data_IF_288417354568
#
_entry.id   IF_288417354568
#
_cell.length_a   1.000
_cell.length_b   1.000
_cell.length_c   1.000
_cell.angle_alpha   90.00
_cell.angle_beta   90.00
_cell.angle_gamma   90.00
#
_symmetry.space_group_name_H-M   'P 1'
#
loop_
_entity.id
_entity.type
_entity.pdbx_description
1 polymer ?
#
# COMPACT_ATOMS: atom_id res chain seq x y z
N UNK A 1 -37.06 12.51 27.87
CA UNK A 1 -36.06 11.67 26.76
C UNK A 1 -34.85 10.85 27.97
N UNK A 2 -34.71 11.34 29.19
CA UNK A 2 -33.70 10.67 30.31
C UNK A 2 -34.78 9.42 30.92
N UNK A 3 -35.85 9.61 30.61
CA UNK A 3 -36.69 8.66 31.43
C UNK A 3 -36.41 7.60 30.31
N UNK A 4 -36.43 7.71 28.77
CA UNK A 4 -36.44 6.37 28.16
C UNK A 4 -35.08 5.12 28.07
N UNK A 5 -33.98 6.11 27.94
CA UNK A 5 -32.58 5.36 28.59
C UNK A 5 -32.65 4.84 30.06
N UNK A 6 -33.39 4.62 30.87
CA UNK A 6 -33.08 4.04 32.34
C UNK A 6 -34.36 3.04 32.18
N UNK A 7 -35.14 2.85 31.16
CA UNK A 7 -35.79 1.44 31.29
C UNK A 7 -35.59 0.18 30.65
N UNK A 8 -34.39 0.76 30.09
CA UNK A 8 -32.98 -0.72 29.60
C UNK A 8 -32.52 -1.27 30.54
N UNK A 9 -32.99 -1.97 31.59
CA UNK A 9 -31.94 -2.85 32.71
C UNK A 9 -31.62 -3.78 32.64
N UNK A 10 -31.19 -4.24 30.78
CA UNK A 10 -30.35 -5.17 30.45
C UNK A 10 -28.89 -5.15 30.46
N UNK A 11 -28.80 -4.58 31.35
CA UNK A 11 -26.95 -4.28 31.72
C UNK A 11 -25.96 -5.72 31.04
N UNK A 12 -25.32 -5.75 30.54
CA UNK A 12 -24.15 -6.68 30.07
C UNK A 12 -23.92 -7.24 31.15
N UNK A 13 -23.01 -8.54 31.56
CA UNK A 13 -22.89 -9.07 32.74
C UNK A 13 -21.41 -9.08 32.68
N UNK A 14 -20.80 -9.02 33.61
CA UNK A 14 -19.44 -9.39 33.32
C UNK A 14 -18.56 -10.21 32.76
N UNK A 15 -18.93 -11.30 32.78
CA UNK A 15 -18.64 -12.51 32.75
C UNK A 15 -18.98 -12.24 30.83
N UNK A 16 -20.06 -11.55 30.05
CA UNK A 16 -20.07 -11.62 29.06
C UNK A 16 -18.87 -10.63 28.34
N UNK A 17 -18.34 -9.53 28.91
CA UNK A 17 -17.63 -8.89 28.74
C UNK A 17 -16.08 -9.47 28.76
N UNK A 18 -15.66 -10.42 29.51
CA UNK A 18 -14.63 -11.07 29.66
C UNK A 18 -14.28 -12.27 28.60
N UNK A 19 -16.01 -12.74 28.21
CA UNK A 19 -15.80 -13.81 27.31
C UNK A 19 -15.21 -13.16 26.09
N UNK A 20 -15.79 -12.00 25.70
CA UNK A 20 -15.49 -11.45 24.16
C UNK A 20 -14.17 -10.46 24.52
N UNK A 21 -13.25 -10.29 25.44
CA UNK A 21 -12.05 -9.28 25.71
C UNK A 21 -11.07 -10.80 24.99
N UNK A 22 -11.82 -12.08 25.97
CA UNK A 22 -10.86 -12.92 25.48
C UNK A 22 -10.51 -13.65 24.03
N UNK A 23 -11.74 -13.64 23.42
CA UNK A 23 -12.04 -13.86 22.22
C UNK A 23 -11.63 -13.19 21.35
N UNK A 24 -11.55 -11.75 21.74
CA UNK A 24 -10.57 -10.48 20.69
C UNK A 24 -9.30 -10.94 20.63
N UNK A 25 -8.90 -11.15 22.30
CA UNK A 25 -7.60 -11.69 22.35
C UNK A 25 -6.68 -12.18 21.74
N UNK A 26 -7.35 -13.62 21.33
CA UNK A 26 -6.45 -14.96 20.64
C UNK A 26 -6.89 -14.36 19.28
N UNK A 27 -8.05 -13.77 18.45
CA UNK A 27 -7.64 -13.68 17.30
C UNK A 27 -6.81 -12.38 16.44
N UNK A 28 -6.73 -11.54 18.00
CA UNK A 28 -5.50 -10.97 17.72
C UNK A 28 -4.30 -10.73 17.55
N UNK A 29 -3.64 -11.73 18.42
CA UNK A 29 -2.54 -12.74 18.52
C UNK A 29 -2.39 -13.19 17.38
N UNK A 30 -3.17 -14.07 16.70
CA UNK A 30 -2.66 -14.38 15.28
C UNK A 30 -2.62 -13.73 14.00
N UNK A 31 -3.67 -12.35 14.22
CA UNK A 31 -4.01 -11.52 13.06
C UNK A 31 -3.13 -10.90 12.76
N UNK A 32 -2.11 -10.44 13.93
CA UNK A 32 -0.67 -9.24 13.96
C UNK A 32 0.15 -10.30 13.16
N UNK A 33 1.18 -11.25 13.57
CA UNK A 33 1.76 -11.31 12.86
C UNK A 33 1.36 -11.63 11.33
N UNK A 34 0.20 -12.24 11.15
CA UNK A 34 -0.02 -12.16 9.71
C UNK A 34 0.04 -11.07 8.66
N UNK A 35 -0.66 -10.15 9.49
CA UNK A 35 -0.86 -8.55 8.72
C UNK A 35 0.70 -8.68 8.22
N UNK A 36 1.55 -8.41 9.42
CA UNK A 36 3.26 -7.97 9.03
C UNK A 36 3.92 -8.56 7.79
N UNK A 37 3.24 -9.89 7.76
CA UNK A 37 3.84 -10.36 6.64
C UNK A 37 3.04 -10.35 5.10
N UNK A 38 1.74 -9.94 5.24
CA UNK A 38 0.99 -9.77 4.09
C UNK A 38 1.21 -8.31 3.80
N UNK A 39 1.65 -7.38 4.51
CA UNK A 39 2.29 -6.40 3.83
C UNK A 39 3.12 -5.65 3.22
N UNK A 40 4.72 -6.56 4.02
CA UNK A 40 5.62 -6.45 3.07
C UNK A 40 5.33 -7.04 1.86
N UNK A 41 4.84 -8.05 1.61
CA UNK A 41 4.68 -8.81 0.15
C UNK A 41 3.83 -7.84 -0.86
N UNK A 42 2.91 -7.47 -0.21
CA UNK A 42 1.55 -6.30 -0.63
C UNK A 42 2.63 -5.30 -1.30
N UNK A 43 3.57 -4.72 -0.45
CA UNK A 43 4.48 -3.01 -0.94
C UNK A 43 5.44 -3.84 -1.94
N UNK A 44 6.08 -4.90 -1.57
CA UNK A 44 6.77 -5.40 -2.96
C UNK A 44 5.56 -5.31 -3.82
N UNK A 45 4.80 -5.93 -4.28
CA UNK A 45 4.02 -5.84 -5.93
C UNK A 45 3.47 -4.98 -6.15
N UNK A 46 3.28 -3.81 -4.92
CA UNK A 46 2.99 -2.77 -5.45
C UNK A 46 3.82 -1.98 -5.97
N UNK A 47 5.62 -2.29 -5.58
CA UNK A 47 6.67 -1.24 -6.02
C UNK A 47 7.00 -1.86 -7.41
N UNK A 48 6.90 -2.83 -7.50
CA UNK A 48 6.94 -4.06 -8.90
C UNK A 48 5.89 -3.60 -9.67
N UNK A 49 4.82 -3.49 -9.94
CA UNK A 49 3.55 -3.13 -10.38
C UNK A 49 3.93 -1.27 -10.93
N UNK A 50 4.23 -0.82 -10.13
CA UNK A 50 5.20 0.94 -10.38
C UNK A 50 6.10 0.94 -11.26
N UNK A 51 7.27 -0.04 -11.04
CA UNK A 51 8.48 0.13 -11.76
C UNK A 51 8.09 -0.24 -12.99
N UNK A 52 7.08 -1.61 -13.77
CA UNK A 52 6.23 -1.53 -14.44
C UNK A 52 5.79 -0.75 -15.63
N UNK A 53 5.16 0.18 -14.68
CA UNK A 53 3.88 1.43 -15.53
C UNK A 53 5.66 2.50 -16.19
N UNK A 54 6.09 2.66 -15.12
CA UNK A 54 7.51 3.32 -15.80
C UNK A 54 8.24 2.95 -16.73
N UNK A 55 8.50 1.42 -16.58
CA UNK A 55 9.13 1.05 -17.82
C UNK A 55 8.04 0.96 -19.49
N UNK A 56 7.13 0.78 -19.40
CA UNK A 56 6.06 1.19 -20.18
C UNK A 56 5.60 2.14 -20.52
N UNK A 57 5.72 3.72 -19.81
CA UNK A 57 6.13 4.87 -20.11
C UNK A 57 7.38 5.28 -20.74
N UNK A 58 8.54 4.35 -20.37
CA UNK A 58 9.63 5.11 -21.11
C UNK A 58 9.37 4.20 -22.82
N UNK A 59 8.61 3.01 -22.59
CA UNK A 59 9.02 2.61 -24.22
C UNK A 59 7.83 3.52 -24.86
N UNK A 60 6.72 4.35 -24.60
CA UNK A 60 5.78 5.10 -25.44
C UNK A 60 6.64 6.02 -25.45
N UNK A 61 7.40 6.70 -24.73
CA UNK A 61 8.16 7.86 -24.85
C UNK A 61 9.30 7.72 -26.21
N UNK A 62 9.86 6.88 -26.22
CA UNK A 62 10.65 6.35 -26.91
C UNK A 62 10.15 5.84 -28.68
N UNK A 63 9.01 5.86 -28.22
CA UNK A 63 8.29 5.63 -29.68
C UNK A 63 7.19 6.66 -30.35
N UNK A 64 7.37 8.02 -29.33
CA UNK A 64 6.84 9.44 -29.65
C UNK A 64 7.68 10.65 -29.95
N UNK A 65 6.75 11.60 -30.49
CA UNK A 65 7.49 12.52 -31.02
C UNK A 65 6.98 13.85 -29.97
N UNK A 66 7.18 14.71 -29.64
CA UNK A 66 7.15 16.34 -29.04
C UNK A 66 5.80 15.77 -27.68
N UNK A 67 6.29 14.62 -26.74
CA UNK A 67 5.46 14.98 -25.65
C UNK A 67 6.69 14.84 -24.45
N UNK A 68 6.53 15.22 -23.47
CA UNK A 68 7.32 15.99 -22.90
C UNK A 68 7.45 14.48 -21.21
N UNK A 69 8.39 14.61 -20.96
CA UNK A 69 8.74 13.83 -19.75
C UNK A 69 8.86 14.19 -18.60
N UNK A 70 8.38 14.01 -16.96
CA UNK A 70 7.22 12.73 -17.06
C UNK A 70 5.63 13.03 -17.39
N UNK A 71 5.60 14.95 -17.79
CA UNK A 71 3.96 15.58 -17.65
C UNK A 71 3.64 14.63 -18.25
N UNK A 72 3.65 14.36 -19.52
CA UNK A 72 2.42 13.77 -20.71
C UNK A 72 1.94 12.47 -20.02
N UNK A 73 2.83 11.87 -19.11
CA UNK A 73 2.61 10.26 -18.86
C UNK A 73 2.07 9.88 -17.22
N UNK A 74 2.68 10.88 -16.64
CA UNK A 74 1.70 10.74 -14.86
C UNK A 74 1.08 11.94 -14.79
N UNK A 75 0.21 11.46 -13.74
CA UNK A 75 -1.03 12.74 -13.54
C UNK A 75 0.03 13.69 -13.05
N UNK A 76 -0.18 14.65 -13.17
CA UNK A 76 0.41 15.74 -12.19
C UNK A 76 2.13 16.10 -12.48
N UNK A 77 2.77 15.16 -13.32
CA UNK A 77 4.10 15.17 -13.99
C UNK A 77 5.11 14.63 -13.10
N UNK A 78 4.30 13.65 -12.04
CA UNK A 78 4.78 13.25 -11.06
C UNK A 78 5.17 11.24 -10.87
N UNK A 79 6.49 10.55 -11.18
CA UNK A 79 6.16 9.77 -10.94
C UNK A 79 5.75 8.90 -10.06
N UNK A 80 4.87 7.46 -10.14
CA UNK A 80 5.08 6.83 -9.14
C UNK A 80 6.44 6.70 -7.89
N UNK A 81 5.86 6.15 -6.41
CA UNK A 81 6.82 6.29 -5.55
C UNK A 81 6.67 4.65 -5.26
N UNK A 82 7.61 4.46 -4.31
CA UNK A 82 7.37 3.03 -3.42
C UNK A 82 6.66 3.31 -1.98
N UNK A 83 5.57 2.67 -2.27
CA UNK A 83 5.25 2.39 -1.42
C UNK A 83 5.75 2.48 0.65
N UNK A 84 6.79 1.56 0.44
CA UNK A 84 8.00 1.73 1.36
C UNK A 84 8.68 3.43 1.71
N UNK A 85 8.18 4.33 2.19
CA UNK A 85 8.77 5.71 2.12
C UNK A 85 10.66 5.81 2.42
N UNK A 86 11.41 4.95 2.47
CA UNK A 86 12.95 4.66 2.69
C UNK A 86 13.55 4.31 1.29
N UNK A 87 12.61 3.56 0.62
CA UNK A 87 12.95 3.16 -0.91
C UNK A 87 12.84 3.97 -1.99
N UNK A 88 14.10 4.40 -2.74
CA UNK A 88 14.05 5.25 -3.89
C UNK A 88 14.28 4.18 -5.52
N UNK A 89 13.74 4.77 -6.28
CA UNK A 89 13.81 4.11 -7.80
C UNK A 89 15.00 4.52 -8.00
N UNK A 90 15.53 3.93 -9.12
CA UNK A 90 16.68 4.39 -10.17
C UNK A 90 15.83 3.81 -11.31
N UNK A 91 16.93 4.52 -12.46
CA UNK A 91 16.91 4.03 -14.18
C UNK A 91 15.19 4.62 -14.19
N UNK A 92 14.87 5.52 -14.13
CA UNK A 92 13.21 6.35 -13.87
C UNK A 92 13.14 7.55 -15.01
N UNK A 93 14.31 7.37 -15.71
CA UNK A 93 14.22 8.80 -16.69
C UNK A 93 13.99 8.46 -18.11
N UNK A 94 12.94 9.30 -18.97
CA UNK A 94 12.35 8.75 -20.23
C UNK A 94 14.00 8.25 -21.13
N UNK A 95 14.68 8.18 -21.15
CA UNK A 95 16.48 8.34 -21.54
C UNK A 95 17.47 7.06 -21.02
N UNK A 96 16.94 7.08 -19.62
CA UNK A 96 17.65 5.70 -18.59
C UNK A 96 17.65 4.75 -19.55
N UNK A 97 18.80 4.01 -19.71
CA UNK A 97 19.13 2.42 -20.58
C UNK A 97 18.87 1.57 -19.08
N UNK A 98 18.22 0.46 -19.54
CA UNK A 98 17.42 -0.76 -18.70
C UNK A 98 16.79 -0.35 -17.98
N UNK A 99 15.97 -1.07 -17.31
CA UNK A 99 15.12 -1.27 -16.68
C UNK A 99 14.91 -0.81 -14.94
N UNK A 100 13.82 -0.01 -14.72
CA UNK A 100 13.57 0.66 -13.67
C UNK A 100 13.43 -0.29 -12.50
N UNK A 101 14.61 0.37 -11.02
CA UNK A 101 14.72 -0.39 -10.47
C UNK A 101 14.32 -0.30 -9.05
N UNK A 102 13.76 -0.71 -7.93
CA UNK A 102 13.83 -0.69 -6.44
C UNK A 102 15.30 -0.66 -5.59
N UNK A 103 15.55 0.21 -4.68
CA UNK A 103 16.44 0.17 -4.00
C UNK A 103 16.53 -1.29 -2.61
N UNK A 104 14.95 -0.96 -2.26
CA UNK A 104 14.47 -2.06 -1.10
C UNK A 104 14.13 -3.66 -2.29
N UNK A 105 13.23 -3.58 -3.25
CA UNK A 105 12.39 -4.51 -3.89
C UNK A 105 13.40 -4.93 -4.92
N UNK A 106 14.37 -4.76 -5.72
CA UNK A 106 15.14 -4.44 -6.80
C UNK A 106 14.61 -4.14 -7.88
N UNK A 107 14.43 -5.54 -9.49
CA UNK A 107 13.86 -5.36 -10.15
C UNK A 107 12.16 -5.94 -10.41
N UNK A 108 11.47 -6.13 -11.18
CA UNK A 108 10.30 -6.94 -11.54
C UNK A 108 10.54 -8.18 -12.51
#
# INVERSE_FOLDING_TARGET
MLKLFMRSKKGFTLVELMVVVVILGILVAIAVPIYNSITGDAERKACHANLRTIDGAKTQFAASTGLTWPNDFFQGGTLPTCPDATATYSNTGATDAGQATCSLHGSY
#
